data_IF_592746301563
#
_entry.id   IF_592746301563
#
_cell.length_a   1.000
_cell.length_b   1.000
_cell.length_c   1.000
_cell.angle_alpha   90.00
_cell.angle_beta   90.00
_cell.angle_gamma   90.00
#
_symmetry.space_group_name_H-M   'P 1'
#
loop_
_entity.id
_entity.type
_entity.pdbx_description
1 polymer ?
#
# COMPACT_ATOMS: atom_id res chain seq x y z
N UNK A 1 -12.68 -20.78 15.62
CA UNK A 1 -12.41 -19.31 15.32
C UNK A 1 -12.08 -18.99 14.25
N UNK A 2 -12.46 -18.56 13.02
CA UNK A 2 -12.38 -18.16 11.08
C UNK A 2 -11.05 -17.25 11.62
N UNK A 3 -9.76 -17.29 11.94
CA UNK A 3 -9.04 -15.95 11.62
C UNK A 3 -9.75 -15.23 10.45
N UNK A 4 -9.63 -13.97 10.41
CA UNK A 4 -9.50 -13.41 8.76
C UNK A 4 -8.42 -13.73 8.31
N UNK A 5 -7.92 -13.96 7.18
CA UNK A 5 -6.43 -13.95 6.60
C UNK A 5 -6.02 -12.72 6.54
N UNK A 6 -4.73 -12.77 6.57
CA UNK A 6 -4.05 -11.32 6.91
C UNK A 6 -4.08 -10.84 6.09
N UNK A 7 -3.81 -9.19 6.15
CA UNK A 7 -4.78 -8.16 5.35
C UNK A 7 -5.75 -8.38 4.51
N UNK A 8 -6.82 -8.75 5.27
CA UNK A 8 -7.78 -8.67 4.82
C UNK A 8 -8.01 -9.41 3.51
N UNK A 9 -9.47 -9.00 2.83
CA UNK A 9 -9.56 -9.49 1.19
C UNK A 9 -9.10 -9.19 0.49
N UNK A 10 -8.97 -7.40 0.09
CA UNK A 10 -8.81 -6.36 -0.90
C UNK A 10 -8.42 -7.20 -2.04
N UNK A 11 -7.31 -7.65 -1.34
CA UNK A 11 -6.23 -8.66 -2.56
C UNK A 11 -6.43 -9.65 -3.17
N UNK A 12 -7.65 -10.54 -3.09
CA UNK A 12 -7.75 -11.54 -3.17
C UNK A 12 -9.27 -11.75 -3.94
N UNK A 13 -9.73 -10.54 -4.39
CA UNK A 13 -11.19 -10.18 -5.16
C UNK A 13 -10.67 -9.92 -6.38
N UNK A 14 -11.62 -10.42 -7.62
CA UNK A 14 -11.25 -9.68 -8.85
C UNK A 14 -12.25 -8.34 -8.65
N UNK A 15 -11.08 -7.43 -9.30
CA UNK A 15 -11.48 -6.15 -9.92
C UNK A 15 -11.60 -5.66 -10.82
N UNK A 16 -13.05 -4.84 -11.23
CA UNK A 16 -13.23 -4.54 -12.54
C UNK A 16 -12.47 -3.58 -12.77
N UNK A 17 -11.85 -3.75 -14.33
CA UNK A 17 -10.65 -2.23 -14.67
C UNK A 17 -11.20 -1.51 -15.39
N UNK A 18 -11.00 0.03 -15.06
CA UNK A 18 -11.39 0.84 -16.56
C UNK A 18 -10.40 2.17 -16.50
N UNK A 19 -10.06 2.23 -17.80
CA UNK A 19 -9.16 2.86 -18.42
C UNK A 19 -9.80 4.31 -18.96
N UNK A 20 -9.23 5.15 -18.68
CA UNK A 20 -8.79 6.67 -19.09
C UNK A 20 -8.13 7.68 -18.76
N UNK A 21 -7.45 7.20 -20.56
CA UNK A 21 -6.44 8.79 -20.57
C UNK A 21 -5.06 7.61 -19.50
N UNK A 22 -4.96 8.72 -18.83
CA UNK A 22 -3.48 8.28 -17.63
C UNK A 22 -4.22 7.89 -16.47
N UNK A 23 -5.13 7.81 -16.56
CA UNK A 23 -6.13 6.53 -15.00
C UNK A 23 -6.64 5.54 -15.29
N UNK A 24 -6.18 4.66 -14.09
CA UNK A 24 -6.39 3.23 -14.20
C UNK A 24 -7.36 3.48 -13.05
N UNK A 25 -8.43 2.81 -13.31
CA UNK A 25 -9.77 2.91 -12.03
C UNK A 25 -9.86 1.26 -11.98
N UNK A 26 -9.51 0.82 -10.61
CA UNK A 26 -10.05 -0.14 -10.31
C UNK A 26 -11.21 -0.88 -9.59
N UNK A 27 -11.92 -1.45 -9.33
CA UNK A 27 -13.59 -0.95 -8.81
C UNK A 27 -13.77 -2.72 -8.11
N UNK A 28 -14.14 -2.85 -7.08
CA UNK A 28 -14.93 -3.99 -6.76
C UNK A 28 -16.22 -3.14 -6.08
N UNK A 29 -17.09 -4.74 -6.02
CA UNK A 29 -18.56 -4.22 -5.11
C UNK A 29 -18.36 -5.76 -4.52
N UNK A 30 -18.46 -5.97 -3.21
CA UNK A 30 -18.65 -6.99 -2.37
C UNK A 30 -19.77 -7.73 -1.78
N UNK A 31 -19.83 -9.04 -2.36
CA UNK A 31 -21.20 -9.78 -1.77
C UNK A 31 -20.64 -10.31 -0.60
N UNK A 32 -19.19 -10.39 0.31
CA UNK A 32 -18.40 -11.38 0.99
C UNK A 32 -19.91 -10.76 2.02
N UNK A 33 -20.37 -11.65 2.95
CA UNK A 33 -20.87 -12.21 3.91
C UNK A 33 -20.79 -11.17 5.45
N UNK A 34 -21.03 -10.12 5.35
CA UNK A 34 -20.94 -9.27 6.29
C UNK A 34 -20.51 -7.54 6.00
N UNK A 35 -20.58 -7.98 4.72
CA UNK A 35 -20.10 -6.97 3.67
C UNK A 35 -20.99 -6.38 2.61
N UNK A 36 -22.07 -7.53 2.30
CA UNK A 36 -22.38 -6.66 1.41
C UNK A 36 -22.87 -5.35 1.31
N UNK A 37 -22.72 -4.65 -0.12
CA UNK A 37 -23.32 -3.54 -0.06
C UNK A 37 -21.65 -2.54 0.28
N UNK A 38 -20.81 -2.75 0.29
CA UNK A 38 -19.18 -2.18 0.32
C UNK A 38 -18.76 -2.25 -0.75
N UNK A 39 -18.04 -1.37 -1.24
CA UNK A 39 -17.80 -0.98 -2.28
C UNK A 39 -16.21 -0.11 -2.39
N UNK A 40 -15.01 -0.51 -2.83
CA UNK A 40 -13.55 0.23 -2.92
C UNK A 40 -13.52 0.43 -4.67
N UNK A 41 -12.61 1.64 -4.63
CA UNK A 41 -12.11 2.01 -5.68
C UNK A 41 -10.17 2.79 -5.77
N UNK A 42 -9.99 1.99 -6.05
CA UNK A 42 -8.49 3.18 -6.55
C UNK A 42 -8.23 3.10 -8.06
N UNK A 43 -7.53 4.33 -8.08
CA UNK A 43 -7.83 5.08 -9.33
C UNK A 43 -6.03 5.46 -9.09
N UNK A 44 -4.90 5.07 -10.40
CA UNK A 44 -3.76 4.92 -9.99
C UNK A 44 -3.67 5.91 -11.53
N UNK A 45 -2.54 7.09 -11.31
CA UNK A 45 -2.73 7.65 -12.28
C UNK A 45 -0.95 7.78 -11.91
N UNK A 46 -0.15 7.66 -13.30
CA UNK A 46 0.73 7.59 -14.26
C UNK A 46 1.14 8.84 -14.60
N UNK A 47 2.56 9.45 -14.22
CA UNK A 47 3.21 10.48 -14.49
C UNK A 47 4.42 9.79 -14.88
N UNK A 48 5.61 10.89 -15.70
CA UNK A 48 6.40 10.71 -16.19
C UNK A 48 7.51 10.31 -15.03
N UNK A 49 7.63 10.76 -13.85
CA UNK A 49 8.13 10.58 -12.62
C UNK A 49 7.57 10.14 -10.86
N UNK A 50 6.51 10.00 -11.17
CA UNK A 50 5.17 10.19 -10.34
C UNK A 50 3.88 8.71 -10.55
N UNK A 51 4.04 8.01 -9.30
CA UNK A 51 2.84 7.23 -9.08
C UNK A 51 2.05 7.49 -8.49
N UNK A 52 0.83 8.66 -8.30
CA UNK A 52 -0.02 8.42 -7.16
C UNK A 52 -1.42 7.44 -7.41
N UNK A 53 -1.61 6.84 -5.96
CA UNK A 53 -2.85 5.96 -5.84
C UNK A 53 -3.64 6.90 -4.77
N UNK A 54 -5.11 6.64 -5.26
CA UNK A 54 -5.77 7.17 -4.47
C UNK A 54 -7.26 6.02 -4.29
N UNK A 55 -7.12 5.65 -2.53
CA UNK A 55 -8.31 4.37 -2.38
C UNK A 55 -9.61 5.33 -1.89
N UNK A 56 -10.61 5.23 -2.81
CA UNK A 56 -11.81 5.11 -2.11
C UNK A 56 -12.49 3.90 -1.91
N UNK A 57 -13.13 4.22 -0.36
CA UNK A 57 -14.54 3.58 0.23
C UNK A 57 -15.65 3.73 0.37
N UNK A 58 -16.28 3.32 -0.26
CA UNK A 58 -17.88 3.37 -0.15
C UNK A 58 -18.59 2.39 1.21
N UNK A 59 -18.89 2.63 1.99
CA UNK A 59 -20.21 1.90 2.90
C UNK A 59 -21.64 2.28 2.73
N UNK A 60 -21.91 1.07 1.84
CA UNK A 60 -23.29 0.82 1.61
C UNK A 60 -24.07 -0.04 1.88
N UNK A 61 -23.36 -0.80 3.06
CA UNK A 61 -24.01 -2.00 4.10
C UNK A 61 -24.72 -1.28 4.92
N UNK A 62 -25.59 -2.06 5.95
CA UNK A 62 -26.35 -1.66 6.57
C UNK A 62 -26.47 -1.00 8.07
N UNK A 63 -24.85 -1.37 7.64
CA UNK A 63 -23.95 -0.75 9.97
C UNK A 63 -23.05 -0.05 9.05
N UNK A 64 -22.50 0.46 10.07
CA UNK A 64 -21.31 1.44 10.29
C UNK A 64 -20.23 0.39 9.84
N UNK A 65 -19.29 0.35 9.52
CA UNK A 65 -17.97 -0.77 8.54
C UNK A 65 -16.88 0.04 9.46
N UNK A 66 -15.82 -0.54 9.89
CA UNK A 66 -14.41 0.00 10.09
C UNK A 66 -13.72 -0.52 9.27
N UNK A 67 -12.75 0.02 8.62
CA UNK A 67 -11.81 -0.43 7.61
C UNK A 67 -10.37 0.18 8.21
N UNK A 68 -9.52 -0.56 7.80
CA UNK A 68 -8.30 -0.04 7.79
C UNK A 68 -6.87 -0.42 6.97
N UNK A 69 -7.36 0.69 5.52
CA UNK A 69 -6.50 0.05 4.58
C UNK A 69 -5.51 0.86 4.71
N UNK A 70 -4.41 -0.36 3.55
CA UNK A 70 -3.30 -0.12 3.69
C UNK A 70 -2.27 -0.12 2.23
N UNK A 71 -1.60 0.52 1.54
CA UNK A 71 -1.07 0.65 0.27
C UNK A 71 0.43 -0.06 1.07
N UNK A 72 1.00 -1.28 -0.60
CA UNK A 72 1.94 -1.99 0.19
C UNK A 72 2.88 -2.36 -0.46
N UNK A 73 3.54 -1.57 -1.61
CA UNK A 73 4.48 -1.26 -2.59
C UNK A 73 5.78 -1.70 -1.85
N UNK A 74 6.40 -2.46 -2.80
CA UNK A 74 7.46 -3.28 -3.05
C UNK A 74 8.70 -2.27 -3.32
N UNK A 75 10.05 -2.00 -2.90
CA UNK A 75 10.63 -1.13 -3.44
C UNK A 75 11.68 -2.02 -3.98
N UNK A 76 12.77 -2.44 -5.11
CA UNK A 76 13.51 -3.15 -5.39
C UNK A 76 14.74 -2.51 -4.57
N UNK A 77 16.10 -3.24 -3.93
CA UNK A 77 17.04 -2.64 -3.68
C UNK A 77 18.31 -3.45 -4.66
N UNK A 78 19.51 -2.26 -4.19
CA UNK A 78 20.61 -2.79 -4.91
C UNK A 78 21.30 -3.78 -3.21
N UNK A 79 20.99 -4.97 -3.49
CA UNK A 79 21.52 -5.47 -2.43
C UNK A 79 20.29 -5.61 -1.06
N UNK A 80 21.22 -5.14 -0.07
CA UNK A 80 20.34 -4.76 1.39
C UNK A 80 20.50 -3.49 1.75
N UNK A 81 20.92 -2.51 1.62
CA UNK A 81 20.96 -1.48 2.35
C UNK A 81 19.77 -0.37 1.84
N UNK A 82 19.61 0.55 2.04
CA UNK A 82 18.91 1.69 1.50
C UNK A 82 18.95 2.62 2.43
N UNK A 83 18.69 3.71 2.20
CA UNK A 83 18.67 4.97 3.14
C UNK A 83 17.08 5.70 3.23
N UNK A 84 16.60 6.33 4.48
CA UNK A 84 15.39 6.53 4.96
C UNK A 84 15.51 7.71 5.96
N UNK A 85 14.89 9.33 5.15
CA UNK A 85 14.99 10.07 5.78
C UNK A 85 16.55 10.64 6.30
N UNK A 86 17.59 10.27 5.64
CA UNK A 86 19.17 10.41 5.60
C UNK A 86 19.70 9.63 6.43
N UNK A 87 18.84 8.16 7.28
CA UNK A 87 19.80 7.10 7.94
C UNK A 87 20.33 5.62 7.14
N UNK A 88 21.22 5.32 6.85
CA UNK A 88 21.41 4.21 6.65
C UNK A 88 20.56 2.65 7.47
N UNK A 89 20.06 1.74 6.40
CA UNK A 89 19.36 0.96 6.97
C UNK A 89 19.61 0.00 5.83
N UNK A 90 18.92 -1.42 6.77
CA UNK A 90 19.45 -2.69 6.01
C UNK A 90 18.02 -3.50 5.98
N UNK A 91 17.73 -3.88 5.01
CA UNK A 91 16.36 -4.57 4.63
C UNK A 91 16.10 -5.51 5.81
N UNK A 92 17.32 -6.63 5.74
CA UNK A 92 17.20 -7.95 6.34
C UNK A 92 17.32 -7.40 8.28
N UNK A 93 17.15 -6.12 9.05
CA UNK A 93 16.57 -5.83 9.78
C UNK A 93 15.53 -5.91 10.29
N UNK A 94 14.13 -5.83 9.35
CA UNK A 94 12.91 -5.50 9.26
C UNK A 94 12.23 -6.52 9.02
N UNK A 95 12.75 -7.62 10.02
CA UNK A 95 11.28 -9.03 9.86
C UNK A 95 10.51 -9.09 10.96
N UNK A 96 10.07 -8.10 11.17
CA UNK A 96 9.04 -7.45 12.08
C UNK A 96 8.82 -6.18 11.23
N UNK A 97 7.23 -5.34 11.26
CA UNK A 97 6.77 -4.38 10.95
C UNK A 97 7.27 -3.42 11.95
N UNK A 98 8.30 -2.80 11.86
CA UNK A 98 8.33 -1.24 12.13
C UNK A 98 7.85 -0.67 11.74
N UNK A 99 7.37 0.72 12.58
CA UNK A 99 6.59 1.56 12.49
C UNK A 99 7.16 3.26 12.39
N UNK A 100 6.75 3.69 11.07
CA UNK A 100 7.19 5.45 11.63
C UNK A 100 6.48 6.69 11.04
N UNK A 101 5.65 7.46 11.06
CA UNK A 101 4.70 8.72 11.34
C UNK A 101 5.58 9.84 10.50
N UNK A 102 4.72 10.31 9.70
CA UNK A 102 4.98 11.22 9.01
C UNK A 102 4.37 11.14 7.64
N UNK A 103 3.92 12.39 7.16
CA UNK A 103 3.00 12.78 6.11
C UNK A 103 4.00 12.32 4.30
N UNK A 104 5.07 12.53 4.65
CA UNK A 104 6.60 12.53 3.90
C UNK A 104 8.00 11.61 4.13
N UNK A 105 8.61 10.98 3.56
CA UNK A 105 9.89 10.01 3.90
C UNK A 105 10.85 10.29 2.34
N UNK A 106 11.86 10.27 2.49
CA UNK A 106 12.10 9.96 1.65
C UNK A 106 13.15 8.92 1.54
N UNK A 107 12.86 7.88 0.67
CA UNK A 107 13.46 6.78 0.11
C UNK A 107 14.62 7.39 -1.10
N UNK A 108 15.98 5.88 -0.21
CA UNK A 108 16.87 5.89 -1.39
C UNK A 108 17.85 4.41 -1.28
N UNK A 109 17.18 4.11 -2.65
CA UNK A 109 17.64 2.65 -3.27
C UNK A 109 18.85 3.11 -4.29
N UNK A 110 20.08 2.82 -4.00
CA UNK A 110 21.11 2.59 -5.18
C UNK A 110 21.19 3.62 -5.76
N UNK A 111 20.87 4.05 -6.87
CA UNK A 111 21.16 5.35 -7.34
C UNK A 111 19.43 6.03 -7.58
N UNK A 112 18.65 5.89 -6.67
CA UNK A 112 17.47 6.02 -7.28
C UNK A 112 16.49 6.48 -6.06
N UNK A 113 16.23 7.85 -6.01
CA UNK A 113 15.93 8.84 -4.53
C UNK A 113 14.07 8.50 -5.14
N UNK A 114 13.21 8.16 -4.04
CA UNK A 114 12.41 8.70 -4.24
C UNK A 114 11.84 9.57 -2.99
N UNK A 115 10.68 10.38 -3.17
CA UNK A 115 9.49 10.82 -2.09
C UNK A 115 8.68 10.21 -1.80
N UNK A 116 8.27 9.54 -0.74
CA UNK A 116 7.24 9.09 -0.88
C UNK A 116 6.13 10.35 0.30
N UNK A 117 4.65 10.29 -0.21
CA UNK A 117 3.66 11.42 0.38
C UNK A 117 2.66 10.73 0.63
N UNK A 118 1.81 10.67 1.28
CA UNK A 118 0.36 10.21 2.04
C UNK A 118 -0.37 11.02 2.88
N UNK A 119 -1.55 11.78 2.48
CA UNK A 119 -2.23 12.47 2.94
C UNK A 119 -3.06 12.40 4.38
N UNK A 120 -3.52 11.02 3.80
CA UNK A 120 -4.09 10.62 5.17
C UNK A 120 -3.68 9.53 5.42
N UNK A 121 -3.04 8.50 5.11
CA UNK A 121 -2.73 7.05 5.78
C UNK A 121 -0.50 7.32 5.90
N UNK A 122 -0.60 8.10 7.32
CA UNK A 122 0.86 8.73 7.90
C UNK A 122 1.42 7.84 8.16
N UNK A 123 0.94 6.68 8.48
CA UNK A 123 1.92 5.54 9.55
C UNK A 123 2.10 4.68 8.69
N UNK A 124 3.31 4.44 7.96
CA UNK A 124 4.33 3.54 7.10
C UNK A 124 4.89 2.79 8.01
N UNK A 125 4.63 1.35 7.34
CA UNK A 125 5.08 -0.03 7.67
C UNK A 125 6.45 -0.31 7.17
N UNK A 126 7.62 -0.36 7.70
CA UNK A 126 8.72 -0.75 7.60
C UNK A 126 8.80 -2.30 7.62
N UNK A 127 9.53 -2.80 6.65
CA UNK A 127 9.39 -4.52 6.53
C UNK A 127 9.97 -5.53 5.48
N UNK A 128 10.35 -6.59 5.60
CA UNK A 128 11.33 -7.33 4.72
C UNK A 128 11.08 -8.98 4.75
N UNK A 129 10.73 -9.72 4.24
CA UNK A 129 10.78 -10.99 4.39
C UNK A 129 12.18 -11.45 4.74
N UNK A 130 13.22 -11.06 4.80
CA UNK A 130 14.65 -11.12 4.57
C UNK A 130 15.42 -12.12 3.74
N UNK A 131 14.64 -12.32 2.76
CA UNK A 131 14.65 -13.34 1.43
C UNK A 131 14.99 -13.14 0.27
N UNK A 132 14.83 -11.42 0.15
CA UNK A 132 14.94 -11.04 -1.46
C UNK A 132 15.56 -9.67 -1.12
N UNK A 133 16.24 -8.79 -2.40
CA UNK A 133 16.58 -7.63 -2.06
C UNK A 133 15.53 -6.94 -2.48
N UNK A 134 14.31 -6.94 -1.66
CA UNK A 134 13.43 -5.66 -1.53
C UNK A 134 12.97 -5.47 -0.67
N UNK A 135 12.34 -4.23 -0.34
CA UNK A 135 11.90 -3.81 1.49
C UNK A 135 10.33 -3.39 1.04
N UNK A 136 9.33 -3.10 1.57
CA UNK A 136 8.24 -2.73 1.78
C UNK A 136 8.40 -1.60 2.89
N UNK A 137 7.43 -0.40 2.25
CA UNK A 137 7.24 0.72 3.02
C UNK A 137 5.94 0.94 3.00
#
# INVERSE_FOLDING_TARGET
>A
MTGRPQQGFGRDLEWRIEENNRVISAYFETDVPGWSGFRAQIDYTAGERELAMELKVFNGCTEARRVSPGFHPYFALEGNDFELDGRRLKANKFGEAQFIEGPTHTLVTGTHTFTLHSDELQTWALWSDRLGDYFLC
#
